data_IF_572409496792
#
_entry.id   IF_572409496792
#
_cell.length_a   1.000
_cell.length_b   1.000
_cell.length_c   1.000
_cell.angle_alpha   90.00
_cell.angle_beta   90.00
_cell.angle_gamma   90.00
#
_symmetry.space_group_name_H-M   'P 1'
#
loop_
_entity.id
_entity.type
_entity.pdbx_description
1 polymer ?
#
# COMPACT_ATOMS: atom_id res chain seq x y z
N UNK A 1 -7.90 10.99 58.84
CA UNK A 1 -6.59 10.66 57.76
C UNK A 1 -7.29 9.44 56.85
N UNK A 2 -8.15 8.66 57.31
CA UNK A 2 -9.00 7.27 56.35
C UNK A 2 -9.18 8.05 54.93
N UNK A 3 -10.35 8.94 54.85
CA UNK A 3 -10.93 9.40 53.86
C UNK A 3 -10.25 9.82 52.82
N UNK A 4 -8.97 10.39 52.89
CA UNK A 4 -8.22 10.49 52.24
C UNK A 4 -7.39 9.62 51.19
N UNK A 5 -7.27 8.22 52.06
CA UNK A 5 -6.80 6.93 51.54
C UNK A 5 -7.60 6.72 50.79
N UNK A 6 -8.66 6.19 50.76
CA UNK A 6 -9.60 6.16 50.11
C UNK A 6 -9.71 7.34 48.42
N UNK A 7 -9.97 8.34 48.60
CA UNK A 7 -10.41 9.31 47.91
C UNK A 7 -9.45 8.67 46.50
N UNK A 8 -7.94 8.88 47.48
CA UNK A 8 -6.47 8.46 46.18
C UNK A 8 -6.48 7.12 45.85
N UNK A 9 -6.42 5.89 46.26
CA UNK A 9 -7.10 4.88 45.85
C UNK A 9 -8.27 4.57 44.73
N UNK A 10 -9.48 5.02 44.66
CA UNK A 10 -10.39 5.32 43.95
C UNK A 10 -10.05 6.14 42.95
N UNK A 11 -9.59 7.10 42.65
CA UNK A 11 -9.24 8.36 41.61
C UNK A 11 -7.97 7.09 40.84
N UNK A 12 -6.75 6.60 41.66
CA UNK A 12 -5.80 5.84 40.40
C UNK A 12 -6.65 4.87 40.23
N UNK A 13 -7.44 3.87 40.57
CA UNK A 13 -8.23 2.80 39.67
C UNK A 13 -9.24 3.42 38.67
N UNK A 14 -9.89 4.85 39.05
CA UNK A 14 -10.73 5.30 37.79
C UNK A 14 -9.94 5.00 36.74
N UNK A 15 -8.40 6.18 36.83
CA UNK A 15 -7.16 6.62 35.94
C UNK A 15 -6.95 5.34 35.24
N UNK A 16 -6.54 4.58 36.12
CA UNK A 16 -6.05 2.47 35.19
C UNK A 16 -7.05 2.32 34.52
N UNK A 17 -8.67 2.38 35.13
CA UNK A 17 -9.38 1.61 33.98
C UNK A 17 -9.60 2.81 33.03
N UNK A 18 -9.64 3.77 32.92
CA UNK A 18 -9.47 5.06 31.58
C UNK A 18 -8.71 4.62 30.35
N UNK A 19 -7.31 4.46 31.57
CA UNK A 19 -6.18 3.61 30.72
C UNK A 19 -6.59 3.07 29.74
N UNK A 20 -6.88 1.81 30.25
CA UNK A 20 -7.06 0.25 29.72
C UNK A 20 -8.39 0.37 28.68
N UNK A 21 -9.27 1.24 28.93
CA UNK A 21 -10.37 1.63 28.16
C UNK A 21 -10.17 1.50 27.05
N UNK A 22 -9.26 3.37 27.11
CA UNK A 22 -8.31 4.44 25.84
C UNK A 22 -7.25 3.45 24.95
N UNK A 23 -6.92 2.44 26.54
CA UNK A 23 -5.91 1.58 25.03
C UNK A 23 -6.57 0.77 24.65
N UNK A 24 -7.52 -0.36 24.90
CA UNK A 24 -8.08 -1.03 24.34
C UNK A 24 -8.72 -0.38 22.80
N UNK A 25 -9.61 1.10 23.52
CA UNK A 25 -9.79 1.50 22.01
C UNK A 25 -9.35 1.78 20.96
N UNK A 26 -8.41 2.67 21.22
CA UNK A 26 -6.74 2.74 20.15
C UNK A 26 -6.63 1.43 19.83
N UNK A 27 -6.42 0.11 20.45
CA UNK A 27 -6.13 -1.04 19.79
C UNK A 27 -7.07 -1.11 18.63
N UNK A 28 -8.09 -1.23 19.07
CA UNK A 28 -9.57 -1.50 18.06
C UNK A 28 -9.50 -0.53 17.22
N UNK A 29 -9.31 0.65 17.10
CA UNK A 29 -9.46 1.99 15.93
C UNK A 29 -8.30 1.22 15.23
N UNK A 30 -7.02 1.05 15.57
CA UNK A 30 -5.89 0.55 14.91
C UNK A 30 -6.50 -0.23 14.18
N UNK A 31 -6.51 -1.44 14.92
CA UNK A 31 -6.84 -2.96 14.48
C UNK A 31 -7.81 -2.62 13.07
N UNK A 32 -9.11 -1.87 13.09
CA UNK A 32 -10.45 -1.83 12.13
C UNK A 32 -9.89 -1.33 10.97
N UNK A 33 -8.77 -0.20 11.04
CA UNK A 33 -8.60 0.45 10.11
C UNK A 33 -7.58 0.15 9.23
N UNK A 34 -6.76 -0.77 9.90
CA UNK A 34 -5.84 -1.37 8.90
C UNK A 34 -6.23 -2.63 8.34
N UNK A 35 -5.30 -2.65 6.68
CA UNK A 35 -5.74 -4.33 5.90
C UNK A 35 -4.42 -4.94 6.16
N UNK A 36 -3.37 -4.67 6.66
CA UNK A 36 -2.23 -5.64 6.83
C UNK A 36 -0.98 -4.87 7.60
N UNK A 37 -0.34 -5.75 8.04
CA UNK A 37 0.87 -4.71 9.12
C UNK A 37 1.97 -5.94 8.22
N UNK A 38 3.26 -5.10 7.90
CA UNK A 38 4.49 -5.73 7.62
C UNK A 38 5.37 -5.58 8.41
N UNK A 39 5.81 -6.23 9.49
CA UNK A 39 6.76 -5.95 10.59
C UNK A 39 6.03 -4.95 11.73
N UNK A 40 5.95 -3.66 11.73
CA UNK A 40 5.35 -2.70 12.41
C UNK A 40 4.60 -1.44 11.44
N UNK A 41 4.69 -1.70 10.30
CA UNK A 41 4.54 -0.54 8.95
C UNK A 41 3.16 -1.07 8.76
N UNK A 42 1.75 -0.50 9.32
CA UNK A 42 0.55 -0.93 8.29
C UNK A 42 0.63 -0.40 7.00
N UNK A 43 -0.74 -1.02 6.45
CA UNK A 43 -1.31 -0.86 5.11
C UNK A 43 -2.31 -0.39 5.59
N UNK A 44 -2.94 0.76 5.47
CA UNK A 44 -4.01 1.38 6.05
C UNK A 44 -5.48 0.89 4.65
N UNK A 45 -6.81 1.05 5.44
CA UNK A 45 -7.47 0.51 4.33
C UNK A 45 -7.79 1.55 3.64
N UNK A 46 -7.64 2.86 4.02
CA UNK A 46 -7.86 3.74 2.96
C UNK A 46 -6.97 3.99 1.83
N UNK A 47 -5.73 3.73 2.14
CA UNK A 47 -4.61 3.23 0.95
C UNK A 47 -5.39 2.20 0.09
N UNK A 48 -5.35 1.31 0.75
CA UNK A 48 -5.99 -0.25 0.09
C UNK A 48 -6.79 0.18 -1.11
N UNK A 49 -8.05 1.08 -0.38
CA UNK A 49 -8.97 1.31 -1.17
C UNK A 49 -8.88 2.00 -2.25
N UNK A 50 -8.16 3.18 -2.24
CA UNK A 50 -7.73 4.16 -3.15
C UNK A 50 -6.52 3.52 -3.97
N UNK A 51 -6.12 2.24 -3.56
CA UNK A 51 -5.11 1.17 -4.54
C UNK A 51 -6.50 0.16 -5.74
N UNK A 52 -7.10 0.21 -5.14
CA UNK A 52 -8.81 -0.52 -5.83
C UNK A 52 -9.34 0.23 -6.56
N UNK A 53 -9.55 1.32 -5.97
CA UNK A 53 -10.32 2.18 -6.99
C UNK A 53 -9.64 2.68 -8.36
N UNK A 54 -8.22 2.70 -8.48
CA UNK A 54 -7.32 3.03 -9.22
C UNK A 54 -7.29 1.59 -10.04
N UNK A 55 -6.99 0.56 -9.73
CA UNK A 55 -7.19 -0.88 -10.74
C UNK A 55 -8.51 -0.76 -10.87
N UNK A 56 -9.81 -0.98 -10.42
CA UNK A 56 -10.95 -1.14 -11.03
C UNK A 56 -11.31 -0.01 -12.15
N UNK A 57 -11.19 1.30 -11.95
CA UNK A 57 -11.20 2.27 -13.17
C UNK A 57 -10.36 1.87 -14.18
N UNK A 58 -8.93 1.36 -14.39
CA UNK A 58 -7.93 0.89 -15.08
C UNK A 58 -8.99 -0.06 -16.18
N UNK A 59 -9.52 -0.97 -15.07
CA UNK A 59 -9.90 -2.02 -15.95
C UNK A 59 -11.67 -1.79 -16.79
N UNK A 60 -11.99 -0.52 -16.14
CA UNK A 60 -13.59 -0.15 -16.61
C UNK A 60 -12.82 0.22 -18.03
N UNK A 61 -11.90 1.43 -17.96
CA UNK A 61 -11.66 2.22 -18.82
C UNK A 61 -11.15 1.42 -20.53
N UNK A 62 -10.58 0.35 -19.90
CA UNK A 62 -9.81 -0.57 -20.76
C UNK A 62 -10.77 -1.56 -21.52
N UNK A 63 -11.55 -1.76 -20.37
CA UNK A 63 -12.87 -2.75 -21.18
C UNK A 63 -13.65 -1.73 -22.43
N UNK A 64 -13.84 -0.99 -21.35
CA UNK A 64 -14.65 0.20 -22.76
C UNK A 64 -13.80 0.53 -23.94
N UNK A 65 -12.50 0.71 -23.71
CA UNK A 65 -12.23 0.31 -25.30
C UNK A 65 -11.82 -0.67 -26.41
N UNK A 66 -11.99 -2.14 -25.45
CA UNK A 66 -12.23 -3.30 -25.94
C UNK A 66 -13.04 -4.25 -26.70
N UNK A 67 -14.47 -3.72 -26.04
CA UNK A 67 -15.49 -4.39 -26.20
C UNK A 67 -16.68 -3.78 -26.33
N UNK A 68 -17.30 -3.64 -27.98
CA UNK A 68 -18.58 -3.49 -28.14
C UNK A 68 -19.65 -4.01 -27.97
N UNK A 69 -19.64 -4.70 -26.70
CA UNK A 69 -20.71 -5.44 -25.84
C UNK A 69 -20.71 -4.68 -24.32
N UNK A 70 -22.00 -5.01 -24.45
CA UNK A 70 -22.78 -4.34 -23.31
C UNK A 70 -22.79 -5.39 -22.07
N UNK A 71 -21.58 -6.49 -21.79
CA UNK A 71 -21.54 -7.84 -20.59
C UNK A 71 -20.51 -6.89 -20.10
N UNK A 72 -19.76 -6.21 -20.03
CA UNK A 72 -18.53 -5.41 -19.19
C UNK A 72 -19.12 -5.00 -17.40
N UNK A 73 -20.49 -5.28 -17.33
CA UNK A 73 -20.94 -4.66 -16.24
C UNK A 73 -20.89 -6.03 -15.04
N UNK A 74 -20.55 -7.13 -15.59
CA UNK A 74 -20.49 -8.63 -15.52
C UNK A 74 -19.61 -8.74 -14.27
N UNK A 75 -18.40 -9.20 -14.80
CA UNK A 75 -16.68 -9.14 -14.38
C UNK A 75 -16.70 -8.49 -13.11
N UNK A 76 -16.75 -7.05 -12.67
CA UNK A 76 -16.82 -6.43 -11.37
C UNK A 76 -17.74 -6.59 -10.75
N UNK A 77 -19.34 -7.38 -11.15
CA UNK A 77 -19.85 -7.99 -9.85
C UNK A 77 -19.99 -9.45 -9.76
N UNK A 78 -18.69 -10.27 -10.14
CA UNK A 78 -18.34 -11.51 -9.54
C UNK A 78 -17.71 -11.47 -8.44
N UNK A 79 -18.11 -11.59 -7.10
CA UNK A 79 -17.27 -11.76 -5.94
C UNK A 79 -16.03 -11.81 -5.81
N UNK A 80 -15.64 -13.51 -7.17
CA UNK A 80 -14.45 -13.59 -7.13
C UNK A 80 -13.50 -12.93 -7.90
N UNK A 81 -13.50 -12.57 -8.71
CA UNK A 81 -12.84 -11.27 -9.56
C UNK A 81 -12.72 -10.17 -8.73
N UNK A 82 -13.42 -9.60 -7.97
CA UNK A 82 -13.47 -8.91 -6.99
C UNK A 82 -12.25 -9.03 -6.06
N UNK A 83 -12.32 -10.59 -4.92
CA UNK A 83 -11.43 -10.51 -4.42
C UNK A 83 -10.04 -11.21 -4.69
N UNK A 84 -10.08 -11.31 -6.28
CA UNK A 84 -8.52 -11.79 -7.30
C UNK A 84 -7.88 -10.28 -7.30
N UNK A 85 -8.75 -9.13 -7.84
CA UNK A 85 -8.20 -7.96 -7.20
C UNK A 85 -7.63 -7.32 -6.71
N UNK A 86 -8.59 -8.04 -4.80
CA UNK A 86 -7.78 -7.60 -3.94
C UNK A 86 -6.94 -8.09 -3.74
N UNK A 87 -6.61 -9.30 -3.70
CA UNK A 87 -5.26 -10.43 -3.28
C UNK A 87 -3.96 -9.86 -3.83
N UNK A 88 -4.15 -9.26 -5.79
CA UNK A 88 -3.27 -8.75 -6.16
C UNK A 88 -2.47 -7.40 -5.73
N UNK A 89 -3.93 -6.51 -5.26
CA UNK A 89 -3.54 -4.97 -5.48
C UNK A 89 -2.64 -5.55 -3.46
N UNK A 90 -3.42 -5.74 -2.74
CA UNK A 90 -2.53 -6.57 -1.53
C UNK A 90 -0.97 -6.63 -1.76
N UNK A 91 -1.10 -7.77 -2.53
CA UNK A 91 0.19 -8.38 -2.71
C UNK A 91 1.43 -7.28 -3.08
N UNK A 92 0.77 -6.30 -4.21
CA UNK A 92 1.75 -5.53 -4.67
C UNK A 92 1.88 -4.25 -3.78
N UNK A 93 1.11 -3.93 -3.16
CA UNK A 93 1.21 -3.07 -1.62
C UNK A 93 2.00 -3.51 -0.50
N UNK A 94 2.02 -4.31 -0.27
CA UNK A 94 3.15 -5.38 0.50
C UNK A 94 4.29 -5.63 -0.11
N UNK A 95 4.53 -5.81 -1.10
CA UNK A 95 5.56 -5.86 -2.34
C UNK A 95 6.49 -4.04 -2.46
N UNK A 96 5.70 -2.98 -2.36
CA UNK A 96 6.03 -2.16 -1.98
C UNK A 96 6.45 -1.76 -1.17
N UNK A 97 5.88 -1.62 0.12
CA UNK A 97 6.63 -1.48 1.45
C UNK A 97 7.77 -2.51 1.35
N UNK A 98 8.04 -3.89 1.07
CA UNK A 98 9.12 -4.47 1.66
C UNK A 98 10.07 -3.50 0.70
N UNK A 99 9.83 -3.22 -0.31
CA UNK A 99 11.01 -2.12 -1.29
C UNK A 99 11.31 -0.88 -0.83
N UNK A 100 10.47 -0.59 -0.40
CA UNK A 100 10.76 1.37 0.63
C UNK A 100 11.81 0.81 1.79
N UNK A 101 11.30 -0.34 2.49
CA UNK A 101 12.08 -0.31 3.87
C UNK A 101 13.37 -0.85 3.36
N UNK A 102 13.46 -1.49 2.37
CA UNK A 102 15.16 -2.11 1.79
C UNK A 102 16.05 -0.99 0.76
N UNK A 103 15.23 -0.30 0.76
CA UNK A 103 15.94 0.76 -0.35
C UNK A 103 17.00 1.87 0.07
N UNK A 104 16.80 1.95 1.34
CA UNK A 104 17.13 3.29 2.15
C UNK A 104 18.55 2.17 2.63
N UNK A 105 18.37 1.07 2.87
CA UNK A 105 19.66 0.24 3.07
C UNK A 105 20.42 0.05 2.21
N UNK A 106 19.67 -0.70 0.79
CA UNK A 106 20.38 -0.42 -0.33
C UNK A 106 21.03 0.50 -1.34
N UNK A 107 20.71 1.70 -1.16
CA UNK A 107 21.00 2.82 -1.93
C UNK A 107 20.57 4.55 -0.53
N UNK A 108 21.34 5.09 0.26
CA UNK A 108 20.76 5.62 1.08
C UNK A 108 20.73 6.97 0.59
N UNK A 109 20.87 7.41 -1.36
CA UNK A 109 20.91 8.46 -1.77
C UNK A 109 19.72 8.15 -2.79
N UNK A 110 19.07 6.78 -2.26
CA UNK A 110 17.54 6.61 -3.40
C UNK A 110 16.99 7.70 -3.74
N UNK A 111 16.37 8.49 -2.91
CA UNK A 111 15.75 9.47 -2.92
C UNK A 111 15.61 10.65 -3.98
N UNK A 112 17.34 10.99 -4.03
CA UNK A 112 17.58 12.14 -4.88
C UNK A 112 17.73 11.58 -6.14
N UNK A 113 17.84 10.47 -6.26
CA UNK A 113 17.78 9.64 -7.77
C UNK A 113 16.64 8.95 -8.25
N UNK A 114 15.46 9.08 -7.44
CA UNK A 114 14.02 8.75 -8.00
C UNK A 114 13.72 10.32 -8.17
N UNK A 115 13.81 11.39 -7.88
CA UNK A 115 13.96 12.79 -8.01
C UNK A 115 13.93 12.89 -10.14
N UNK A 116 15.51 12.60 -9.63
CA UNK A 116 16.24 12.85 -11.21
C UNK A 116 15.55 12.11 -12.18
N UNK A 117 15.36 10.45 -11.70
CA UNK A 117 14.73 9.91 -12.96
C UNK A 117 13.38 10.25 -13.20
N UNK A 118 12.41 10.97 -11.86
CA UNK A 118 11.14 11.36 -12.22
C UNK A 118 11.28 12.68 -12.96
N UNK A 119 11.65 13.67 -13.10
CA UNK A 119 12.20 14.85 -13.70
C UNK A 119 13.00 14.48 -15.12
N UNK A 120 13.38 13.14 -15.28
CA UNK A 120 13.95 13.00 -16.85
C UNK A 120 12.90 12.48 -17.16
N UNK A 121 11.83 11.71 -16.80
CA UNK A 121 10.87 10.93 -17.43
C UNK A 121 9.93 12.27 -17.65
N UNK A 122 9.60 13.07 -16.91
CA UNK A 122 8.47 14.07 -16.71
C UNK A 122 9.18 15.53 -17.79
N UNK A 123 10.43 16.01 -17.77
CA UNK A 123 11.44 17.05 -18.66
C UNK A 123 10.44 16.86 -20.03
N UNK A 124 10.18 15.94 -20.58
CA UNK A 124 9.77 16.46 -22.30
C UNK A 124 8.41 16.59 -22.23
N UNK A 125 7.62 16.22 -21.31
CA UNK A 125 6.27 16.03 -21.00
C UNK A 125 5.77 16.81 -20.06
N UNK A 126 6.26 17.78 -18.95
CA UNK A 126 5.85 19.05 -18.42
C UNK A 126 5.46 20.37 -19.32
N UNK A 127 6.34 20.17 -20.17
CA UNK A 127 5.86 21.60 -21.60
C UNK A 127 4.92 21.30 -22.27
N UNK A 128 3.89 20.14 -21.97
CA UNK A 128 2.64 19.85 -22.65
C UNK A 128 1.35 19.88 -21.80
N UNK A 129 0.58 21.16 -21.94
CA UNK A 129 -0.92 20.75 -21.06
C UNK A 129 -1.46 19.69 -21.15
N UNK A 130 -1.41 18.90 -22.61
CA UNK A 130 -1.57 17.44 -22.76
C UNK A 130 -1.52 16.53 -21.63
N UNK A 131 -0.53 16.29 -21.29
CA UNK A 131 -0.04 15.52 -20.32
C UNK A 131 -0.60 15.38 -19.25
N UNK A 132 -1.03 16.80 -18.26
CA UNK A 132 -1.98 16.59 -16.97
C UNK A 132 -3.25 16.41 -16.95
N UNK A 133 -3.45 16.52 -18.36
CA UNK A 133 -4.99 15.63 -19.04
C UNK A 133 -5.04 14.85 -19.30
N UNK A 134 -4.13 14.18 -19.97
CA UNK A 134 -3.78 12.75 -19.62
C UNK A 134 -3.36 11.85 -18.86
N UNK A 135 -3.21 12.45 -17.66
CA UNK A 135 -3.26 11.55 -16.58
C UNK A 135 -4.37 11.98 -15.57
N UNK A 136 -5.34 12.90 -15.60
CA UNK A 136 -6.62 13.12 -15.06
C UNK A 136 -8.23 12.58 -15.79
N UNK A 137 -7.29 12.34 -17.14
CA UNK A 137 -8.06 11.21 -18.23
C UNK A 137 -8.04 9.88 -17.92
N UNK A 138 -7.04 9.84 -17.73
CA UNK A 138 -6.92 7.82 -17.37
C UNK A 138 -6.37 7.38 -16.20
N UNK A 139 -6.00 8.31 -15.09
CA UNK A 139 -6.51 7.73 -13.73
C UNK A 139 -7.13 8.25 -12.83
N UNK A 140 -7.88 9.25 -13.16
CA UNK A 140 -8.72 10.40 -12.43
C UNK A 140 -7.63 11.10 -11.30
N UNK A 141 -6.58 11.12 -11.51
CA UNK A 141 -5.49 11.92 -10.31
C UNK A 141 -5.10 13.31 -11.06
N UNK A 142 -4.44 14.17 -9.91
CA UNK A 142 -3.42 14.97 -10.21
C UNK A 142 -2.37 14.76 -10.59
N UNK A 143 -1.22 15.45 -11.63
CA UNK A 143 -0.18 14.69 -11.54
C UNK A 143 0.38 14.64 -10.41
N UNK A 144 0.41 15.46 -9.27
CA UNK A 144 1.31 15.43 -7.92
C UNK A 144 0.69 14.27 -7.18
N UNK A 145 -0.55 13.56 -7.32
CA UNK A 145 -0.84 12.41 -7.12
C UNK A 145 -0.74 11.35 -7.73
N UNK A 146 -0.33 11.35 -9.06
CA UNK A 146 0.28 10.47 -9.99
C UNK A 146 1.93 10.22 -9.90
N UNK A 147 2.54 11.23 -9.57
CA UNK A 147 3.93 11.66 -9.21
C UNK A 147 4.34 10.60 -8.41
N UNK A 148 3.43 10.91 -6.74
CA UNK A 148 3.44 10.15 -5.80
C UNK A 148 2.99 8.71 -5.66
N UNK A 149 1.86 8.37 -6.48
CA UNK A 149 1.54 7.34 -6.25
C UNK A 149 1.92 5.74 -7.85
N UNK A 150 2.14 6.80 -8.63
CA UNK A 150 3.04 6.20 -9.72
C UNK A 150 4.01 6.26 -10.11
N UNK A 151 4.89 7.22 -10.03
CA UNK A 151 6.14 7.57 -10.66
C UNK A 151 6.97 7.13 -9.57
N UNK A 152 6.93 7.85 -8.32
CA UNK A 152 7.52 7.23 -7.38
C UNK A 152 8.25 5.83 -6.86
N UNK A 153 6.86 5.07 -6.55
CA UNK A 153 6.80 3.68 -6.79
C UNK A 153 7.80 2.99 -7.62
N UNK A 154 7.42 3.55 -9.26
CA UNK A 154 7.79 2.87 -10.30
C UNK A 154 9.50 3.12 -9.57
N UNK A 155 9.98 4.34 -9.35
CA UNK A 155 11.71 4.96 -9.55
C UNK A 155 12.19 4.13 -8.45
N UNK A 156 11.84 3.93 -7.36
CA UNK A 156 12.13 3.06 -5.86
C UNK A 156 12.40 1.48 -6.81
N UNK A 157 11.40 1.30 -7.34
CA UNK A 157 11.55 -0.41 -8.01
C UNK A 157 12.95 -0.16 -8.66
N UNK A 158 12.81 0.78 -9.72
CA UNK A 158 14.13 0.28 -10.77
C UNK A 158 15.09 0.72 -10.32
N UNK A 159 15.65 1.87 -9.21
CA UNK A 159 16.59 1.95 -8.60
C UNK A 159 17.02 0.51 -7.81
N UNK A 160 15.85 -0.09 -6.95
CA UNK A 160 16.37 -2.06 -6.42
C UNK A 160 16.99 -2.47 -7.68
N UNK A 161 15.99 -2.78 -8.39
CA UNK A 161 16.67 -3.82 -9.77
C UNK A 161 17.94 -3.51 -10.53
N UNK A 162 18.29 -2.16 -10.44
CA UNK A 162 19.28 -1.42 -10.97
C UNK A 162 20.46 -2.07 -10.07
N UNK A 163 20.58 -1.42 -8.40
CA UNK A 163 21.62 -1.68 -7.40
C UNK A 163 21.60 -3.85 -7.09
N UNK A 164 20.64 -4.22 -7.12
CA UNK A 164 20.83 -5.88 -7.50
C UNK A 164 21.57 -6.09 -8.81
N UNK A 165 20.78 -5.49 -9.33
CA UNK A 165 21.87 -5.87 -10.98
C UNK A 165 23.03 -5.67 -10.82
N UNK A 166 23.74 -4.64 -10.42
CA UNK A 166 25.70 -4.11 -10.23
C UNK A 166 25.86 -5.18 -8.72
N UNK A 167 25.49 -5.89 -8.40
CA UNK A 167 25.61 -7.13 -7.41
C UNK A 167 25.02 -8.44 -7.96
N UNK A 168 25.15 -8.69 -9.55
CA UNK A 168 24.58 -9.84 -9.68
C UNK A 168 23.76 -10.86 -9.25
N UNK A 169 22.81 -9.79 -8.34
CA UNK A 169 21.57 -10.39 -7.96
C UNK A 169 19.96 -10.36 -8.64
N UNK A 170 19.51 -11.71 -8.60
CA UNK A 170 17.75 -11.77 -9.27
C UNK A 170 17.21 -10.88 -8.34
N UNK A 171 15.79 -10.02 -8.61
CA UNK A 171 15.05 -9.25 -7.77
C UNK A 171 13.74 -9.99 -7.32
N UNK A 172 13.52 -11.21 -7.93
CA UNK A 172 12.28 -12.09 -7.41
C UNK A 172 12.94 -12.92 -6.32
N UNK A 173 14.03 -13.27 -6.50
CA UNK A 173 14.68 -14.25 -5.67
C UNK A 173 15.26 -13.24 -4.34
N UNK A 174 16.00 -12.16 -4.27
CA UNK A 174 15.87 -11.48 -2.94
C UNK A 174 14.54 -11.08 -2.66
N UNK A 175 12.98 -10.46 -3.46
CA UNK A 175 12.33 -10.09 -3.10
C UNK A 175 11.38 -11.41 -2.15
N UNK A 176 11.59 -12.80 -2.45
CA UNK A 176 11.36 -14.04 -1.71
C UNK A 176 12.55 -14.09 -0.57
N UNK A 177 13.47 -13.61 -0.98
CA UNK A 177 14.37 -13.78 0.76
C UNK A 177 14.13 -12.54 1.75
N UNK A 178 13.64 -11.42 1.11
CA UNK A 178 13.14 -10.57 1.98
C UNK A 178 11.67 -10.98 3.13
N UNK A 179 10.81 -11.28 1.95
CA UNK A 179 9.41 -11.75 2.05
C UNK A 179 9.67 -12.88 3.34
N UNK A 180 10.42 -13.94 3.50
CA UNK A 180 10.87 -15.17 4.39
C UNK A 180 11.26 -14.13 5.74
N UNK A 181 11.51 -12.94 5.85
CA UNK A 181 12.42 -12.50 7.45
C UNK A 181 11.56 -11.23 7.85
N UNK A 182 10.21 -10.99 7.41
CA UNK A 182 9.16 -10.34 7.81
C UNK A 182 8.25 -11.13 7.96
N UNK A 183 7.86 -10.12 9.60
CA UNK A 183 6.19 -10.98 9.92
C UNK A 183 5.18 -9.66 9.06
N UNK A 184 4.51 -10.41 8.75
CA UNK A 184 3.33 -10.35 7.85
C UNK A 184 1.98 -10.84 8.14
N UNK A 185 1.09 -9.48 8.59
CA UNK A 185 -0.38 -10.06 9.05
C UNK A 185 -1.28 -9.84 8.23
N UNK A 186 -2.64 -9.90 7.65
CA UNK A 186 -3.65 -9.78 6.48
C UNK A 186 -5.01 -9.75 7.67
N UNK A 187 -5.25 -8.24 7.59
CA UNK A 187 -6.82 -8.35 8.18
C UNK A 187 -8.19 -7.97 7.40
N UNK A 188 -7.84 -8.27 6.10
CA UNK A 188 -8.44 -8.16 4.76
C UNK A 188 -9.55 -9.65 5.21
N UNK A 189 -10.28 -9.62 5.57
CA UNK A 189 -11.62 -10.81 4.97
C UNK A 189 -11.16 -11.47 3.90
N UNK A 190 -11.43 -13.00 4.30
CA UNK A 190 -11.15 -13.80 2.67
C UNK A 190 -9.78 -13.84 2.35
N UNK A 191 -8.60 -13.01 2.81
CA UNK A 191 -7.25 -13.58 2.32
C UNK A 191 -6.36 -13.74 3.80
N UNK A 192 -5.39 -14.03 3.22
CA UNK A 192 -4.21 -14.42 4.21
C UNK A 192 -3.12 -14.48 3.86
N UNK A 193 -1.73 -14.19 4.09
CA UNK A 193 -0.47 -14.51 4.19
C UNK A 193 -0.16 -15.76 4.14
N UNK A 194 0.25 -16.63 2.92
CA UNK A 194 0.68 -17.77 2.77
C UNK A 194 1.91 -18.42 2.14
N UNK A 195 3.24 -18.56 2.35
CA UNK A 195 4.25 -18.80 1.86
C UNK A 195 5.07 -17.80 1.05
N UNK A 196 4.71 -16.73 1.68
CA UNK A 196 5.35 -15.63 0.76
C UNK A 196 4.22 -14.73 -0.12
N UNK A 197 3.16 -15.12 0.03
CA UNK A 197 2.38 -14.47 -1.39
C UNK A 197 0.86 -14.30 -0.14
N UNK A 198 0.05 -13.16 -0.58
CA UNK A 198 -1.08 -13.11 -0.96
C UNK A 198 -2.13 -14.08 -1.14
N UNK A 199 -3.20 -14.65 -0.59
CA UNK A 199 -3.59 -16.03 -0.73
C UNK A 199 -5.26 -15.70 -0.48
N UNK A 200 -6.33 -16.27 -1.25
CA UNK A 200 -7.23 -16.16 -0.97
C UNK A 200 -8.07 -17.42 0.11
N UNK A 201 -8.92 -17.47 1.10
CA UNK A 201 -9.39 -18.83 1.97
C UNK A 201 -9.43 -19.77 1.08
#
# INVERSE_FOLDING_TARGET
>A
MISNFYAKHKAFLSIFLASVVMGGFLVFYISSNMVALVNYDPIWKKDFNETLDLVIKYYDISDHHLTTDTSSSSLLKDKYFLKQIQKEALGRMIDYKILTMELEKINPNWRELARIKIDNATLKIKEQEKFEEGVRTLYGMSFYEFERKVLMPQSQFEIVVEELKKQNKNYDEWLKSKKKKLSISIMVDGLEWREGEVAIK
#
